data_IF_299638846704
#
_entry.id   IF_299638846704
#
_cell.length_a   1.000
_cell.length_b   1.000
_cell.length_c   1.000
_cell.angle_alpha   90.00
_cell.angle_beta   90.00
_cell.angle_gamma   90.00
#
_symmetry.space_group_name_H-M   'P 1'
#
loop_
_entity.id
_entity.type
_entity.pdbx_description
1 polymer ?
#
# COMPACT_ATOMS: atom_id res chain seq x y z
N UNK A 1 17.27 15.88 4.40
CA UNK A 1 18.13 15.60 3.57
C UNK A 1 17.59 14.25 2.65
N UNK A 2 16.48 14.06 1.67
CA UNK A 2 16.48 12.49 1.43
C UNK A 2 17.55 11.83 1.49
N UNK A 3 17.69 10.78 1.54
CA UNK A 3 18.42 9.75 0.79
C UNK A 3 17.54 8.27 0.11
N UNK A 4 17.96 8.16 -0.90
CA UNK A 4 17.32 7.19 -1.47
C UNK A 4 18.15 5.68 -1.82
N UNK A 5 17.42 4.96 -1.53
CA UNK A 5 18.37 3.50 -1.19
C UNK A 5 17.52 2.67 -2.21
N UNK A 6 18.43 2.61 -3.58
CA UNK A 6 18.27 1.44 -4.47
C UNK A 6 18.38 0.68 -3.77
N UNK A 7 17.64 -0.68 -4.30
CA UNK A 7 17.48 -1.96 -3.79
C UNK A 7 17.92 -2.68 -4.09
N UNK A 8 18.85 -3.17 -5.21
CA UNK A 8 19.10 -4.18 -6.40
C UNK A 8 18.90 -5.74 -5.49
N UNK A 9 17.93 -6.56 -5.58
CA UNK A 9 17.91 -8.43 -5.95
C UNK A 9 19.25 -8.60 -6.29
N UNK A 10 19.94 -9.44 -6.38
CA UNK A 10 20.62 -9.74 -6.80
C UNK A 10 20.63 -11.10 -7.71
N UNK A 11 19.18 -11.24 -7.99
CA UNK A 11 18.58 -11.92 -8.86
C UNK A 11 16.93 -11.88 -9.89
N UNK A 12 16.74 -10.23 -9.18
CA UNK A 12 15.30 -10.26 -10.26
C UNK A 12 15.33 -8.86 -10.15
N UNK A 13 14.76 -8.24 -11.28
CA UNK A 13 14.94 -6.31 -11.27
C UNK A 13 14.07 -6.45 -10.06
N UNK A 14 14.09 -5.04 -8.93
CA UNK A 14 13.51 -4.81 -7.83
C UNK A 14 12.08 -4.25 -8.64
N UNK A 15 11.32 -4.94 -7.49
CA UNK A 15 9.24 -4.27 -7.94
C UNK A 15 9.33 -3.31 -7.23
N UNK A 16 10.31 -2.71 -5.76
CA UNK A 16 9.93 -1.88 -5.05
C UNK A 16 10.97 -0.65 -4.95
N UNK A 17 11.07 0.38 -5.12
CA UNK A 17 11.77 1.78 -4.87
C UNK A 17 11.68 1.68 -3.32
N UNK A 18 12.58 2.05 -2.81
CA UNK A 18 12.67 2.68 -0.95
C UNK A 18 13.21 3.75 -0.95
N UNK A 19 12.31 5.10 -0.54
CA UNK A 19 13.04 6.24 -0.44
C UNK A 19 12.96 6.40 1.32
N UNK A 20 14.01 7.36 1.80
CA UNK A 20 13.98 7.39 3.10
C UNK A 20 14.56 8.78 3.67
N UNK A 21 14.04 8.89 4.71
CA UNK A 21 13.89 10.16 5.14
C UNK A 21 15.46 10.39 5.99
N UNK A 22 16.68 11.41 5.39
CA UNK A 22 18.03 11.01 5.65
C UNK A 22 18.03 11.09 7.71
N UNK A 23 17.25 11.77 8.56
CA UNK A 23 17.13 11.38 9.51
C UNK A 23 17.05 9.75 10.05
N UNK A 24 16.46 8.96 9.29
CA UNK A 24 16.61 7.95 9.31
C UNK A 24 17.69 7.31 9.31
N UNK A 25 18.59 7.59 8.27
CA UNK A 25 20.01 6.47 8.37
C UNK A 25 20.89 6.97 8.66
N UNK A 26 20.63 8.56 9.97
CA UNK A 26 21.95 8.89 10.58
C UNK A 26 21.52 7.71 11.70
N UNK A 27 20.43 7.06 12.15
CA UNK A 27 20.50 5.99 13.31
C UNK A 27 21.13 4.75 13.25
N UNK A 28 21.33 3.98 12.28
CA UNK A 28 21.58 3.14 12.07
C UNK A 28 20.58 1.84 11.69
N UNK A 29 19.38 2.20 11.18
CA UNK A 29 18.33 1.92 10.96
C UNK A 29 18.13 1.29 9.78
N UNK A 30 19.04 1.33 9.00
CA UNK A 30 19.25 0.91 7.52
C UNK A 30 19.33 -0.61 6.88
N UNK A 31 19.38 -1.58 7.98
CA UNK A 31 19.58 -2.68 7.96
C UNK A 31 17.48 -3.27 8.65
N UNK A 32 17.10 -2.11 8.30
CA UNK A 32 15.79 -2.13 9.23
C UNK A 32 14.94 -2.18 7.38
N UNK A 33 15.32 -1.26 6.80
CA UNK A 33 14.89 -0.65 5.70
C UNK A 33 15.51 -1.53 4.48
N UNK A 34 16.55 -2.52 4.84
CA UNK A 34 16.67 -3.95 3.77
C UNK A 34 15.83 -5.06 3.99
N UNK A 35 15.67 -5.19 5.31
CA UNK A 35 14.66 -6.30 5.62
C UNK A 35 13.19 -5.84 5.29
N UNK A 36 12.67 -5.27 5.44
CA UNK A 36 11.63 -4.08 4.55
C UNK A 36 11.42 -4.23 3.46
N UNK A 37 12.32 -4.09 2.48
CA UNK A 37 12.56 -4.08 1.20
C UNK A 37 11.89 -5.26 0.64
N UNK A 38 12.65 -6.69 1.27
CA UNK A 38 12.97 -7.94 1.13
C UNK A 38 11.04 -8.54 1.34
N UNK A 39 10.95 -7.98 2.68
CA UNK A 39 9.67 -8.41 2.96
C UNK A 39 8.30 -7.95 2.20
N UNK A 40 8.65 -6.83 1.03
CA UNK A 40 8.01 -6.50 0.25
C UNK A 40 7.98 -7.19 -1.04
N UNK A 41 9.05 -7.40 -1.50
CA UNK A 41 8.98 -8.06 -2.58
C UNK A 41 8.95 -10.34 -2.42
N UNK A 42 9.37 -10.24 -1.44
CA UNK A 42 9.11 -11.76 -1.38
C UNK A 42 7.91 -12.21 -0.49
N UNK A 43 7.10 -11.64 0.42
CA UNK A 43 5.74 -11.73 1.10
C UNK A 43 4.49 -10.86 0.51
N UNK A 44 4.99 -9.62 0.80
CA UNK A 44 3.76 -9.07 0.43
C UNK A 44 3.38 -8.45 -1.07
N UNK A 45 4.01 -8.87 -1.77
CA UNK A 45 3.69 -8.74 -3.30
C UNK A 45 3.02 -10.22 -3.66
N UNK A 46 3.35 -11.06 -3.01
CA UNK A 46 2.98 -12.61 -3.69
C UNK A 46 1.67 -12.94 -2.68
N UNK A 47 1.46 -12.21 -1.16
CA UNK A 47 0.16 -12.30 -0.66
C UNK A 47 -0.79 -11.05 -1.56
N UNK A 48 -0.49 -9.97 -1.59
CA UNK A 48 -1.41 -9.25 -2.39
C UNK A 48 -2.03 -9.13 -3.46
N UNK A 49 -0.90 -9.02 -4.65
CA UNK A 49 -1.12 -9.05 -5.76
C UNK A 49 -1.91 -10.50 -6.40
N UNK A 50 -2.14 -11.42 -6.02
CA UNK A 50 -3.01 -12.59 -6.74
C UNK A 50 -3.96 -12.26 -6.16
N UNK A 51 -4.66 -11.44 -4.79
CA UNK A 51 -6.04 -11.33 -4.09
C UNK A 51 -6.79 -10.16 -4.88
N UNK A 52 -6.07 -9.39 -4.45
CA UNK A 52 -6.44 -7.72 -5.13
C UNK A 52 -6.37 -7.07 -6.58
N UNK A 53 -5.40 -7.46 -7.20
CA UNK A 53 -5.16 -7.67 -9.01
C UNK A 53 -3.99 -7.30 -8.94
N UNK A 54 -3.60 -6.40 -10.32
CA UNK A 54 -1.84 -6.11 -10.75
C UNK A 54 -2.44 -4.32 -10.34
N UNK A 55 -0.93 -3.76 -9.45
CA UNK A 55 -1.17 -2.43 -9.58
C UNK A 55 -1.19 -1.42 -10.84
N UNK A 56 -1.37 -0.48 -10.50
CA UNK A 56 -0.93 0.50 -11.92
C UNK A 56 0.71 0.81 -11.92
N UNK A 57 0.81 1.41 -13.12
CA UNK A 57 2.02 1.90 -13.71
C UNK A 57 1.75 3.10 -14.31
N UNK A 58 1.44 4.61 -13.70
CA UNK A 58 1.62 5.41 -14.60
C UNK A 58 3.06 5.73 -15.15
N UNK A 59 3.98 6.15 -14.44
CA UNK A 59 5.21 5.91 -15.35
C UNK A 59 6.04 5.23 -16.09
N UNK A 60 5.65 3.75 -16.03
CA UNK A 60 5.87 2.93 -17.01
C UNK A 60 7.27 2.24 -16.80
N UNK A 61 7.86 2.30 -15.21
CA UNK A 61 8.83 1.83 -14.46
C UNK A 61 8.56 0.37 -14.26
N UNK A 62 7.38 0.11 -13.58
CA UNK A 62 7.02 -0.92 -13.27
C UNK A 62 7.31 -1.26 -11.79
N UNK A 63 7.49 -0.33 -11.23
CA UNK A 63 7.97 -0.46 -9.97
C UNK A 63 6.97 0.43 -8.60
N UNK A 64 6.62 -0.33 -7.36
CA UNK A 64 6.34 0.56 -6.45
C UNK A 64 7.79 1.29 -5.61
N UNK A 65 6.82 3.13 -5.69
CA UNK A 65 7.35 3.84 -4.55
C UNK A 65 7.33 3.82 -3.48
N UNK A 66 8.30 2.99 -2.15
CA UNK A 66 7.58 3.01 -0.69
C UNK A 66 8.83 4.33 -0.50
N UNK A 67 7.92 5.75 0.35
CA UNK A 67 8.48 7.12 0.89
C UNK A 67 8.38 6.76 2.43
N UNK A 68 9.91 6.34 3.18
CA UNK A 68 9.46 6.51 4.45
C UNK A 68 9.82 7.46 4.96
N UNK A 69 9.01 7.96 5.59
CA UNK A 69 9.32 9.46 6.16
C UNK A 69 8.13 10.19 8.06
N UNK A 70 8.68 10.83 8.47
CA UNK A 70 7.61 11.10 9.56
C UNK A 70 6.56 11.84 9.32
N UNK A 71 5.91 11.45 9.15
CA UNK A 71 4.23 11.95 8.54
C UNK A 71 3.75 12.75 10.08
N UNK A 72 3.53 14.40 9.43
CA UNK A 72 3.09 14.88 10.53
C UNK A 72 1.31 15.37 10.78
N UNK A 73 1.12 14.20 11.49
CA UNK A 73 -0.17 13.73 11.75
C UNK A 73 -0.78 14.33 13.24
N UNK A 74 -0.36 15.25 14.03
CA UNK A 74 -0.53 16.10 15.08
C UNK A 74 -0.99 15.44 16.15
N UNK A 75 -0.48 14.15 15.88
CA UNK A 75 -1.31 12.86 17.59
C UNK A 75 0.18 13.07 18.56
N UNK A 76 -0.74 12.60 19.22
CA UNK A 76 0.74 12.39 20.46
C UNK A 76 0.33 11.38 21.13
N UNK A 77 1.46 10.52 21.96
CA UNK A 77 1.40 9.22 22.74
C UNK A 77 1.67 7.94 21.76
N UNK A 78 0.58 7.26 21.82
CA UNK A 78 0.92 5.87 21.10
C UNK A 78 -0.23 5.78 19.94
N UNK A 79 -0.82 6.71 19.77
CA UNK A 79 -1.27 6.51 18.14
C UNK A 79 -0.83 7.75 16.99
N UNK A 80 -0.82 7.09 15.97
CA UNK A 80 -0.29 7.90 14.84
C UNK A 80 -0.79 7.40 13.44
N UNK A 81 -0.81 8.14 12.52
CA UNK A 81 -0.69 7.61 11.17
C UNK A 81 0.38 6.85 10.84
N UNK A 82 0.21 5.29 10.61
CA UNK A 82 1.52 4.63 9.89
C UNK A 82 1.61 4.43 8.79
N UNK A 83 0.91 5.27 7.93
CA UNK A 83 1.06 4.67 6.51
C UNK A 83 0.41 5.65 5.71
N UNK A 84 0.04 6.05 4.79
CA UNK A 84 -1.01 6.36 3.74
C UNK A 84 -0.47 6.64 1.87
N UNK A 85 -1.73 5.47 1.61
CA UNK A 85 -1.92 5.89 0.24
C UNK A 85 -2.73 6.96 -0.89
N UNK A 86 -1.94 7.93 -1.37
CA UNK A 86 -2.54 9.20 -1.66
C UNK A 86 -2.22 9.25 -3.33
N UNK A 87 -3.79 8.62 -3.36
CA UNK A 87 -4.37 8.45 -5.06
C UNK A 87 -3.99 9.81 -6.26
N UNK A 88 -3.86 11.04 -4.76
CA UNK A 88 -3.16 11.96 -6.36
C UNK A 88 -2.32 11.76 -6.73
N UNK A 89 -1.20 11.25 -6.54
CA UNK A 89 -0.24 11.11 -7.64
C UNK A 89 -0.53 9.41 -8.67
N UNK A 90 -1.68 9.43 -8.94
CA UNK A 90 -1.85 8.41 -9.86
C UNK A 90 -2.66 9.04 -11.25
N UNK A 91 -2.91 10.55 -10.88
CA UNK A 91 -3.26 11.47 -11.46
C UNK A 91 -2.39 12.57 -12.88
N UNK A 92 -2.83 12.08 -13.95
CA UNK A 92 -2.17 13.64 -14.65
C UNK A 92 -1.56 14.88 -14.28
N UNK A 93 -1.50 15.66 -13.72
CA UNK A 93 -1.61 17.20 -13.57
C UNK A 93 -1.89 17.84 -14.80
N UNK A 94 -1.90 17.35 -16.35
CA UNK A 94 -2.37 17.98 -17.53
C UNK A 94 -3.54 17.66 -17.74
N UNK A 95 -4.22 16.53 -17.54
CA UNK A 95 -5.89 16.05 -17.15
C UNK A 95 -6.65 16.81 -16.55
N UNK A 96 -6.08 17.47 -15.30
CA UNK A 96 -6.61 18.18 -14.60
C UNK A 96 -6.09 19.66 -14.20
N UNK A 97 -6.05 20.65 -14.82
CA UNK A 97 -4.97 21.95 -14.71
C UNK A 97 -5.41 22.76 -14.00
N UNK A 98 -7.26 22.88 -13.33
CA UNK A 98 -7.88 23.56 -12.27
C UNK A 98 -7.70 22.75 -11.22
N UNK A 99 -7.22 21.81 -10.85
CA UNK A 99 -7.38 20.61 -10.00
C UNK A 99 -6.29 21.85 -8.85
N UNK A 100 -6.11 21.91 -7.93
CA UNK A 100 -4.83 22.66 -7.06
C UNK A 100 -4.53 21.22 -6.43
N UNK A 101 -5.15 20.49 -5.95
CA UNK A 101 -4.58 19.02 -5.70
C UNK A 101 -3.65 18.16 -6.56
N UNK A 102 -4.68 17.92 -7.38
CA UNK A 102 -3.75 17.59 -8.20
C UNK A 102 -2.56 17.77 -9.10
N UNK A 103 -2.52 19.31 -9.35
CA UNK A 103 -1.29 19.92 -9.30
C UNK A 103 0.14 19.36 -8.74
N UNK A 104 -0.34 18.74 -7.44
CA UNK A 104 0.97 18.27 -6.61
C UNK A 104 1.39 16.20 -6.93
N UNK A 105 0.23 15.77 -8.33
CA UNK A 105 0.86 14.70 -8.41
C UNK A 105 2.05 14.54 -8.79
N UNK A 106 2.43 13.60 -8.76
CA UNK A 106 4.19 13.17 -8.96
C UNK A 106 4.14 11.98 -9.77
N UNK A 107 2.82 11.80 -10.87
CA UNK A 107 3.04 10.48 -11.48
C UNK A 107 3.39 9.50 -10.88
N UNK A 108 3.54 8.87 -10.12
CA UNK A 108 3.98 7.75 -9.54
C UNK A 108 3.45 6.62 -8.30
N UNK A 109 3.71 5.69 -8.76
CA UNK A 109 3.05 4.78 -7.16
C UNK A 109 3.32 4.69 -5.87
N UNK A 110 3.16 5.44 -5.35
CA UNK A 110 3.80 6.04 -4.10
C UNK A 110 2.77 5.43 -2.84
N UNK A 111 3.48 4.98 -2.12
CA UNK A 111 3.07 4.86 -0.52
C UNK A 111 3.89 5.25 0.22
N UNK A 112 3.32 5.82 1.59
CA UNK A 112 3.78 6.52 2.27
C UNK A 112 3.84 5.48 3.37
N UNK A 113 5.27 5.47 4.50
CA UNK A 113 5.00 4.56 5.99
C UNK A 113 5.72 6.09 6.68
N UNK A 114 5.30 5.68 7.64
CA UNK A 114 5.54 6.38 8.71
C UNK A 114 6.77 5.86 9.63
N UNK A 115 7.50 6.32 9.50
CA UNK A 115 9.31 6.31 10.75
C UNK A 115 8.66 5.46 12.04
N UNK A 116 7.57 6.23 12.84
CA UNK A 116 6.83 5.26 13.74
C UNK A 116 6.56 4.13 13.87
N UNK A 117 5.95 3.63 12.73
CA UNK A 117 6.02 2.39 11.90
C UNK A 117 6.76 1.96 11.85
N UNK A 118 7.99 1.89 11.69
CA UNK A 118 8.91 1.34 11.27
C UNK A 118 9.81 1.16 13.05
N UNK A 119 9.66 1.22 13.16
CA UNK A 119 10.37 1.25 14.96
C UNK A 119 9.63 0.15 15.51
N UNK A 120 7.96 0.90 15.66
CA UNK A 120 6.99 0.18 16.74
C UNK A 120 7.04 -1.50 15.99
N UNK A 121 7.55 -1.58 14.84
CA UNK A 121 7.11 -3.70 14.03
C UNK A 121 6.33 -3.24 13.50
N UNK A 122 5.09 -2.54 13.12
CA UNK A 122 3.57 -2.23 12.11
C UNK A 122 4.16 -2.16 10.86
N UNK A 123 5.13 -2.05 10.12
CA UNK A 123 5.38 -1.46 8.82
C UNK A 123 5.06 -2.05 7.79
N UNK A 124 5.16 -3.27 7.93
CA UNK A 124 5.22 -4.43 7.33
C UNK A 124 3.67 -4.51 6.33
N UNK A 125 2.89 -4.92 8.17
CA UNK A 125 1.46 -4.86 7.82
C UNK A 125 0.77 -3.73 7.17
N UNK A 126 1.33 -2.57 7.91
CA UNK A 126 0.95 -0.67 7.37
C UNK A 126 1.47 -0.99 5.44
N UNK A 127 2.70 -1.43 5.24
CA UNK A 127 2.83 -1.16 3.61
C UNK A 127 1.77 -2.15 3.01
N UNK A 128 1.40 -3.55 3.40
CA UNK A 128 0.61 -4.53 2.47
C UNK A 128 -1.08 -3.74 2.86
N UNK A 129 -1.63 -3.50 3.80
CA UNK A 129 -2.28 -2.16 3.89
C UNK A 129 -2.68 -1.63 2.39
N UNK A 130 -1.56 -0.21 2.68
CA UNK A 130 -1.44 0.74 1.77
C UNK A 130 -1.32 0.46 0.41
N UNK A 131 -0.64 -0.87 0.08
CA UNK A 131 -0.47 -1.40 -0.71
C UNK A 131 -1.34 -1.69 -1.64
N UNK A 132 -2.30 -2.58 -0.57
CA UNK A 132 -3.57 -3.11 -1.30
C UNK A 132 -4.87 -1.90 -2.14
N UNK A 133 -4.92 -1.06 -0.66
CA UNK A 133 -5.44 0.07 -1.13
C UNK A 133 -4.74 0.83 -3.08
N UNK A 134 -3.89 1.04 -3.08
CA UNK A 134 -3.05 1.61 -4.61
C UNK A 134 -3.21 0.24 -5.70
N UNK A 135 -3.23 -1.12 -5.34
CA UNK A 135 -3.79 -2.31 -6.27
C UNK A 135 -5.83 -2.22 -6.74
N UNK A 136 -5.78 -1.64 -5.12
CA UNK A 136 -7.52 -1.62 -5.46
C UNK A 136 -8.37 -0.68 -6.62
N UNK A 137 -7.28 0.65 -6.17
CA UNK A 137 -7.82 1.90 -7.16
C UNK A 137 -7.20 1.89 -8.34
N UNK A 138 -6.36 1.06 -8.59
CA UNK A 138 -6.44 0.77 -10.24
C UNK A 138 -7.85 -0.46 -11.17
N UNK A 139 -8.49 -0.96 -10.24
CA UNK A 139 -9.32 -1.58 -10.55
C UNK A 139 -10.91 -1.11 -10.17
N UNK A 140 -11.12 -0.42 -9.09
CA UNK A 140 -12.11 -0.17 -8.19
C UNK A 140 -11.93 1.44 -7.88
N UNK A 141 -11.93 2.11 -8.89
CA UNK A 141 -11.57 3.81 -7.79
C UNK A 141 -12.57 4.39 -6.99
N UNK A 142 -13.60 3.86 -7.40
CA UNK A 142 -14.88 4.52 -6.93
C UNK A 142 -15.67 3.44 -5.48
N UNK A 143 -14.80 2.63 -4.95
CA UNK A 143 -15.69 1.31 -3.74
C UNK A 143 -15.72 2.49 -2.96
N UNK A 144 -16.66 2.10 -2.35
CA UNK A 144 -17.12 2.65 -1.15
C UNK A 144 -15.93 2.19 0.09
N UNK A 145 -15.81 3.37 1.24
CA UNK A 145 -14.82 3.62 1.82
C UNK A 145 -15.04 2.22 2.82
N UNK A 146 -16.01 1.64 3.15
CA UNK A 146 -15.77 0.92 4.64
C UNK A 146 -15.54 -0.34 3.63
N UNK A 147 -15.85 -0.95 2.50
CA UNK A 147 -15.35 -2.00 1.93
C UNK A 147 -13.78 -1.60 1.48
N UNK A 148 -13.16 -0.61 1.17
CA UNK A 148 -11.85 -0.23 0.58
C UNK A 148 -11.22 -0.78 2.25
N UNK A 149 -11.45 0.13 3.20
CA UNK A 149 -10.96 -0.24 4.30
C UNK A 149 -10.80 -1.35 5.05
N UNK A 150 -11.97 -2.22 4.53
CA UNK A 150 -11.98 -3.60 4.98
C UNK A 150 -11.21 -4.75 4.63
N UNK A 151 -10.67 -4.70 2.89
CA UNK A 151 -10.24 -5.08 2.42
C UNK A 151 -8.69 -4.92 2.50
N UNK A 152 -8.09 -3.63 2.96
CA UNK A 152 -6.90 -3.24 3.17
C UNK A 152 -6.69 -3.65 4.55
N UNK A 153 -7.78 -3.71 5.74
CA UNK A 153 -7.32 -4.80 6.91
C UNK A 153 -6.68 -5.89 6.61
N UNK A 154 -7.96 -6.38 5.83
CA UNK A 154 -7.55 -7.94 5.51
C UNK A 154 -6.20 -8.00 4.77
N UNK A 155 -5.60 -7.44 4.19
CA UNK A 155 -3.88 -7.32 3.48
C UNK A 155 -3.65 -7.25 4.62
N UNK A 156 -3.25 -6.17 5.52
CA UNK A 156 -2.89 -6.18 6.76
C UNK A 156 -2.22 -7.16 7.49
N UNK A 157 -3.52 -8.04 7.84
CA UNK A 157 -3.55 -9.42 9.17
C UNK A 157 -3.41 -11.00 7.89
N UNK A 158 -3.77 -10.32 6.41
CA UNK A 158 -3.86 -11.53 5.50
C UNK A 158 -2.33 -12.00 5.44
N UNK A 159 -1.22 -10.92 5.41
CA UNK A 159 0.16 -10.95 5.43
C UNK A 159 0.65 -11.76 6.75
N UNK A 160 -0.43 -11.19 8.29
CA UNK A 160 0.38 -11.82 9.27
C UNK A 160 -0.30 -13.30 9.45
N UNK A 161 -1.40 -13.83 8.74
CA UNK A 161 -1.63 -14.90 9.64
C UNK A 161 -3.19 -15.53 8.16
N UNK A 162 -2.52 -16.34 7.51
CA UNK A 162 -3.20 -17.09 6.91
C UNK A 162 -2.86 -18.39 6.45
N UNK A 163 -2.67 -19.54 6.75
CA UNK A 163 -2.41 -20.79 5.57
C UNK A 163 -3.88 -21.04 4.41
N UNK A 164 -3.46 -21.30 3.39
CA UNK A 164 -3.50 -21.88 1.87
C UNK A 164 -5.29 -21.75 1.42
N UNK A 165 -5.82 -21.81 2.95
CA UNK A 165 -7.87 -22.23 3.02
C UNK A 165 -8.54 -21.27 3.08
N UNK A 166 -8.23 -20.30 3.48
CA UNK A 166 -9.07 -19.09 3.39
C UNK A 166 -9.90 -18.59 2.12
N UNK A 167 -10.66 -18.97 1.45
CA UNK A 167 -11.39 -18.28 0.35
C UNK A 167 -12.39 -17.72 0.30
N UNK A 168 -12.06 -15.70 0.85
CA UNK A 168 -13.16 -15.22 0.70
C UNK A 168 -13.33 -14.82 -0.62
N UNK A 169 -14.76 -14.73 -1.27
CA UNK A 169 -15.30 -14.76 -2.67
C UNK A 169 -15.83 -13.25 -2.62
N UNK A 170 -14.39 -12.49 -2.85
CA UNK A 170 -14.72 -10.86 -2.93
C UNK A 170 -15.62 -11.38 -4.64
N UNK A 171 -16.82 -10.95 -4.94
CA UNK A 171 -17.62 -10.96 -6.09
C UNK A 171 -17.15 -9.34 -7.22
N UNK A 172 -16.14 -9.19 -7.77
CA UNK A 172 -16.25 -8.51 -8.41
C UNK A 172 -17.33 -8.52 -9.62
N UNK A 173 -18.38 -7.79 -9.40
CA UNK A 173 -19.49 -7.28 -9.93
C UNK A 173 -19.19 -6.82 -11.37
N UNK A 174 -19.56 -7.14 -12.61
CA UNK A 174 -19.41 -6.42 -13.48
C UNK A 174 -20.53 -4.94 -13.84
N UNK A 175 -19.80 -3.81 -14.21
CA UNK A 175 -20.57 -2.65 -14.07
C UNK A 175 -22.13 -3.23 -14.83
N UNK A 176 -23.07 -2.23 -13.75
CA UNK A 176 -24.37 -2.15 -14.27
C UNK A 176 -25.53 -3.07 -14.15
N UNK A 177 -25.78 -3.91 -12.24
CA UNK A 177 -27.23 -3.86 -12.14
C UNK A 177 -26.83 -4.14 -10.77
N UNK A 178 -27.60 -3.58 -9.99
CA UNK A 178 -28.22 -3.16 -8.04
C UNK A 178 -28.71 -4.54 -7.97
N UNK A 179 -28.60 -5.47 -7.50
CA UNK A 179 -29.42 -5.58 -6.18
C UNK A 179 -28.91 -6.42 -5.20
N UNK A 180 -29.05 -5.84 -4.08
CA UNK A 180 -28.65 -6.38 -2.58
C UNK A 180 -27.74 -7.48 -2.25
N UNK A 181 -27.19 -6.90 -1.12
CA UNK A 181 -26.64 -8.05 -0.25
C UNK A 181 -27.05 -9.08 0.57
N UNK A 182 -27.77 -10.19 0.28
CA UNK A 182 -27.96 -11.46 0.87
C UNK A 182 -27.60 -11.59 2.07
N UNK A 183 -27.75 -11.47 3.66
CA UNK A 183 -26.68 -12.45 4.47
C UNK A 183 -27.69 -13.92 4.36
N UNK A 184 -26.76 -14.80 4.50
CA UNK A 184 -27.16 -15.55 4.26
C UNK A 184 -26.17 -16.85 5.70
N UNK A 185 -27.40 -17.23 6.62
CA UNK A 185 -26.80 -17.60 8.08
C UNK A 185 -25.88 -18.72 8.11
N UNK A 186 -25.09 -18.10 9.55
CA UNK A 186 -24.24 -19.42 10.13
C UNK A 186 -24.59 -20.45 10.01
N UNK A 187 -23.82 -21.72 9.51
CA UNK A 187 -23.52 -23.25 9.62
C UNK A 187 -22.97 -23.68 10.92
N UNK A 188 -23.32 -24.01 12.62
CA UNK A 188 -22.85 -24.47 13.16
C UNK A 188 -22.24 -25.71 13.07
N UNK A 189 -21.06 -26.06 14.05
CA UNK A 189 -20.99 -27.38 14.95
C UNK A 189 -20.03 -27.49 13.31
#
# INVERSE_FOLDING_TARGET
MYAIIYWETSDCAPRAIVHADGEMQIFGKLKDADAFANEFETNIWDSEVPYFGVPPDVDGDGKITVFIMDIEDGLSGSSYIAGVFLRLHEYDPASFPSDPIIQHSMLMEIVHIDTQAISSGNANGTLAHEFQHLIHFNSDPDETLWIDEAAATFAEFGFVAVPASTHLHIQTFPAGLLRRVGVFDAISV
#
